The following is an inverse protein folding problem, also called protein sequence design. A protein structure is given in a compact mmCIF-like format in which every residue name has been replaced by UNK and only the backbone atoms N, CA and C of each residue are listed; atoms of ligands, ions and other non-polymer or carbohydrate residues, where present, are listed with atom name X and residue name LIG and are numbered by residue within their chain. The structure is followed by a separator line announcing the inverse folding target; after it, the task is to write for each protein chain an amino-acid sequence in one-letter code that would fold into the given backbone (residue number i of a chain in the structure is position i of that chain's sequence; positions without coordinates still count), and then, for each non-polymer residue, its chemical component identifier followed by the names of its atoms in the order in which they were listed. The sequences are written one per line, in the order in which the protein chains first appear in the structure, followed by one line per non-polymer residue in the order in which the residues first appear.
data_IF_536719810409
#
_entry.id   IF_536719810409
#
_cell.length_a   1.000
_cell.length_b   1.000
_cell.length_c   1.000
_cell.angle_alpha   90.00
_cell.angle_beta   90.00
_cell.angle_gamma   90.00
#
_symmetry.space_group_name_H-M   'P 1'
#
loop_
_entity.id
_entity.type
_entity.pdbx_description
1 polymer ?
#
# COMPACT_ATOMS: atom_id res chain seq x y z
N UNK A 1 -2.45 -17.80 32.93
CA UNK A 1 -3.93 -16.92 32.03
C UNK A 1 -3.48 -15.49 31.67
N UNK A 2 -3.67 -14.89 30.95
CA UNK A 2 -3.21 -13.65 30.04
C UNK A 2 -4.33 -12.79 28.88
N UNK A 3 -4.42 -11.88 28.87
CA UNK A 3 -4.74 -11.32 27.65
C UNK A 3 -3.55 -10.30 27.20
N UNK A 4 -3.80 -10.41 25.65
CA UNK A 4 -2.26 -10.28 24.74
C UNK A 4 -3.31 -9.68 23.66
N UNK A 5 -2.68 -7.98 23.44
CA UNK A 5 -3.48 -7.18 22.43
C UNK A 5 -2.19 -7.10 21.73
N UNK A 6 -2.31 -7.50 19.95
CA UNK A 6 -1.72 -7.23 19.20
C UNK A 6 -1.82 -5.98 18.40
N UNK A 7 -0.87 -4.71 18.42
CA UNK A 7 -1.99 -3.81 17.68
C UNK A 7 -0.70 -3.33 16.59
N UNK A 8 -1.18 -1.80 15.65
CA UNK A 8 -0.48 -1.94 14.45
C UNK A 8 -1.53 -1.08 13.58
N UNK A 9 -0.53 -0.34 12.22
CA UNK A 9 -1.53 -0.68 11.76
C UNK A 9 -2.56 -1.48 10.72
N UNK A 10 -3.51 -1.15 10.22
CA UNK A 10 -4.43 -1.98 9.15
C UNK A 10 -3.40 -2.59 8.16
N UNK A 11 -3.60 -3.70 7.68
CA UNK A 11 -2.56 -4.79 6.84
C UNK A 11 -0.78 -4.77 7.47
N UNK A 12 -0.81 -4.16 8.57
CA UNK A 12 0.59 -4.31 9.41
C UNK A 12 1.09 -5.67 9.31
N UNK A 13 0.38 -6.96 9.16
CA UNK A 13 0.66 -8.27 9.29
C UNK A 13 0.50 -8.90 10.96
N UNK A 14 -0.05 -8.37 11.77
CA UNK A 14 -1.09 -8.62 13.14
C UNK A 14 -1.25 -10.07 12.76
N UNK A 15 -2.31 -10.39 12.04
CA UNK A 15 -2.90 -11.67 11.95
C UNK A 15 -1.75 -12.38 11.58
N UNK A 16 -0.92 -12.30 10.89
CA UNK A 16 0.01 -13.54 10.18
C UNK A 16 1.32 -13.48 11.74
N UNK A 17 1.14 -12.40 11.98
CA UNK A 17 2.49 -12.97 13.35
C UNK A 17 1.93 -13.18 14.57
N UNK A 18 -0.04 -13.10 14.54
CA UNK A 18 -1.06 -13.80 16.02
C UNK A 18 -0.78 -15.15 15.87
N UNK A 19 -1.15 -15.53 14.37
CA UNK A 19 -1.19 -17.09 14.00
C UNK A 19 0.12 -18.24 13.70
N UNK A 20 1.53 -16.70 13.70
CA UNK A 20 2.45 -17.77 14.53
C UNK A 20 3.36 -18.06 15.61
N UNK A 21 2.92 -16.84 16.67
CA UNK A 21 3.15 -16.63 17.94
C UNK A 21 2.39 -16.93 18.92
N UNK A 22 0.90 -16.87 18.33
CA UNK A 22 -0.03 -17.22 19.87
C UNK A 22 -0.91 -18.60 19.08
N UNK A 23 -0.53 -20.10 18.54
CA UNK A 23 -0.96 -21.12 18.18
C UNK A 23 -2.01 -21.84 19.56
N UNK A 24 -1.67 -21.55 20.62
CA UNK A 24 -2.56 -22.23 21.89
C UNK A 24 -3.56 -21.18 22.42
N UNK A 25 -3.69 -19.86 21.62
CA UNK A 25 -4.66 -18.78 22.55
C UNK A 25 -5.87 -18.82 21.95
N UNK A 26 -6.85 -18.42 22.43
CA UNK A 26 -8.39 -17.64 21.70
C UNK A 26 -8.00 -16.38 21.38
N UNK A 27 -8.25 -16.72 19.58
CA UNK A 27 -8.21 -15.54 18.89
C UNK A 27 -9.23 -14.62 19.03
N UNK A 28 -9.61 -13.63 19.08
CA UNK A 28 -10.72 -13.09 18.96
C UNK A 28 -10.14 -11.34 18.01
N UNK A 29 -10.64 -11.62 16.94
CA UNK A 29 -10.31 -10.63 15.85
C UNK A 29 -12.16 -10.08 15.87
N UNK A 30 -12.30 -8.36 16.01
CA UNK A 30 -13.52 -7.77 15.22
C UNK A 30 -13.88 -8.07 13.66
N UNK A 31 -12.67 -7.99 13.20
CA UNK A 31 -12.66 -7.82 11.31
C UNK A 31 -13.45 -9.13 11.24
N UNK A 32 -13.41 -10.49 11.97
CA UNK A 32 -13.61 -11.69 11.58
C UNK A 32 -14.99 -11.75 12.18
N UNK A 33 -15.22 -11.36 12.91
CA UNK A 33 -16.49 -11.09 13.80
C UNK A 33 -17.57 -10.48 14.13
N UNK A 34 -17.54 -9.74 12.87
CA UNK A 34 -18.33 -8.72 11.53
C UNK A 34 -18.52 -7.71 12.30
N UNK A 35 -19.84 -6.78 12.39
CA UNK A 35 -20.36 -4.95 12.60
C UNK A 35 -20.53 -5.45 13.89
N UNK A 36 -18.97 -5.71 15.29
CA UNK A 36 -19.04 -5.69 16.85
C UNK A 36 -18.39 -4.68 16.61
N UNK A 37 -18.30 -3.67 17.59
CA UNK A 37 -17.65 -2.47 17.96
C UNK A 37 -16.15 -3.36 19.25
N UNK A 38 -15.12 -2.25 19.24
CA UNK A 38 -13.80 -2.96 20.13
C UNK A 38 -14.21 -3.21 21.97
N UNK A 39 -15.77 -2.68 22.24
CA UNK A 39 -15.79 -2.72 23.72
C UNK A 39 -17.24 -4.12 23.41
N UNK A 40 -17.91 -4.62 22.30
CA UNK A 40 -18.43 -5.46 22.16
C UNK A 40 -17.66 -7.13 22.24
N UNK A 41 -16.16 -7.01 22.36
CA UNK A 41 -15.55 -7.68 22.39
C UNK A 41 -15.39 -8.25 23.56
N UNK A 42 -15.22 -7.16 24.69
CA UNK A 42 -14.81 -7.39 26.01
C UNK A 42 -16.11 -9.09 26.27
N UNK A 43 -17.19 -9.51 26.35
CA UNK A 43 -17.84 -10.85 26.79
C UNK A 43 -17.14 -11.65 26.08
N UNK A 44 -16.47 -11.77 24.86
CA UNK A 44 -15.83 -12.68 23.98
C UNK A 44 -14.66 -13.08 25.11
N UNK A 45 -13.82 -11.74 25.56
CA UNK A 45 -12.82 -11.98 26.74
C UNK A 45 -13.21 -12.81 27.73
N UNK A 46 -14.10 -12.63 28.48
CA UNK A 46 -14.22 -13.07 29.49
C UNK A 46 -15.28 -14.31 29.59
N UNK A 47 -15.53 -14.77 28.71
CA UNK A 47 -16.27 -16.18 28.29
C UNK A 47 -14.87 -17.08 28.10
N UNK A 48 -13.89 -16.42 27.50
CA UNK A 48 -12.49 -17.15 27.16
C UNK A 48 -11.78 -17.44 28.24
N UNK A 49 -11.69 -16.62 29.17
CA UNK A 49 -10.58 -16.54 30.23
C UNK A 49 -11.73 -17.21 31.46
N UNK A 50 -13.01 -17.19 31.52
CA UNK A 50 -13.69 -18.51 32.13
C UNK A 50 -13.82 -19.95 31.39
N UNK A 51 -13.68 -20.28 30.46
CA UNK A 51 -13.49 -21.33 29.61
C UNK A 51 -11.63 -22.07 30.01
N UNK A 52 -11.04 -21.16 30.78
CA UNK A 52 -9.50 -21.71 30.86
C UNK A 52 -8.59 -21.26 30.14
N UNK A 53 -9.15 -20.57 28.62
CA UNK A 53 -8.21 -20.06 27.50
C UNK A 53 -7.35 -18.96 27.84
N UNK A 54 -6.10 -18.55 27.96
CA UNK A 54 -5.41 -17.34 27.11
C UNK A 54 -6.00 -16.68 25.77
N UNK A 55 -5.92 -15.04 25.95
CA UNK A 55 -6.59 -14.56 25.19
C UNK A 55 -5.62 -13.62 24.37
N UNK A 56 -5.81 -13.39 23.04
CA UNK A 56 -5.10 -12.87 21.65
C UNK A 56 -6.32 -11.89 21.21
N UNK A 57 -5.59 -10.90 21.05
CA UNK A 57 -6.69 -9.70 20.26
C UNK A 57 -5.62 -8.76 19.15
N UNK A 58 -5.86 -9.38 17.87
CA UNK A 58 -5.01 -9.06 16.86
C UNK A 58 -5.49 -7.73 16.00
N UNK A 59 -6.46 -6.78 16.53
CA UNK A 59 -7.04 -5.44 16.54
C UNK A 59 -6.40 -4.14 15.94
N UNK A 60 -6.90 -3.16 15.12
CA UNK A 60 -5.77 -1.87 15.02
C UNK A 60 -5.62 -1.30 16.34
N UNK A 61 -6.51 -1.32 17.59
CA UNK A 61 -6.09 -0.50 18.57
C UNK A 61 -5.52 0.48 18.51
N UNK A 62 -5.40 1.75 17.41
CA UNK A 62 -4.74 3.12 17.47
C UNK A 62 -4.70 3.92 18.32
N UNK A 63 -5.83 3.89 19.77
CA UNK A 63 -5.84 5.02 20.40
C UNK A 63 -5.90 4.66 21.93
N UNK A 64 -5.70 5.25 22.98
CA UNK A 64 -6.00 4.54 24.27
C UNK A 64 -7.56 4.33 24.62
N UNK A 65 -8.13 4.98 24.14
CA UNK A 65 -9.60 4.66 24.45
C UNK A 65 -9.89 3.12 23.68
N UNK A 66 -9.16 3.27 22.81
CA UNK A 66 -9.97 1.82 21.92
C UNK A 66 -9.38 0.68 22.57
N UNK A 67 -8.36 0.51 23.20
CA UNK A 67 -7.54 -0.25 24.56
C UNK A 67 -8.49 0.15 25.74
N UNK A 68 -8.60 0.96 26.09
CA UNK A 68 -9.31 0.40 27.65
C UNK A 68 -10.48 -0.14 28.20
N UNK A 69 -11.33 -0.82 27.46
CA UNK A 69 -12.51 -1.76 27.89
C UNK A 69 -11.62 -2.99 27.93
N UNK A 70 -10.92 -3.30 26.99
CA UNK A 70 -10.31 -4.66 26.87
C UNK A 70 -9.01 -4.94 28.20
N UNK A 71 -8.51 -3.84 28.95
CA UNK A 71 -7.80 -3.50 29.62
C UNK A 71 -8.08 -3.52 30.75
N UNK A 72 -9.95 -2.93 31.27
CA UNK A 72 -10.86 -3.02 32.24
C UNK A 72 -10.97 -4.37 32.62
N UNK A 73 -11.53 -5.44 31.80
CA UNK A 73 -11.78 -6.58 31.84
C UNK A 73 -10.17 -7.33 32.41
N UNK A 74 -8.96 -7.12 32.12
CA UNK A 74 -7.74 -7.66 32.43
C UNK A 74 -7.88 -7.20 34.08
N UNK A 75 -7.70 -5.53 34.51
CA UNK A 75 -7.83 -5.42 36.13
C UNK A 75 -9.10 -6.10 36.61
N UNK A 76 -10.10 -6.10 36.26
CA UNK A 76 -11.78 -6.64 36.73
C UNK A 76 -11.32 -8.21 37.23
N UNK A 77 -10.55 -8.92 36.38
CA UNK A 77 -10.48 -10.54 36.49
C UNK A 77 -9.02 -10.92 37.31
N UNK A 78 -8.56 -9.97 37.22
CA UNK A 78 -6.60 -9.90 38.15
C UNK A 78 -6.08 -10.67 37.10
N UNK A 79 -6.35 -10.63 35.58
CA UNK A 79 -5.19 -11.58 34.91
C UNK A 79 -3.93 -10.18 33.95
N UNK A 80 -2.84 -10.93 33.63
CA UNK A 80 -2.10 -9.81 33.22
C UNK A 80 -2.70 -9.62 31.73
N UNK A 81 -2.44 -8.14 31.44
CA UNK A 81 -2.55 -7.75 30.18
C UNK A 81 -1.15 -7.64 29.30
N UNK A 82 -0.78 -7.95 28.14
CA UNK A 82 0.39 -7.53 27.26
C UNK A 82 0.01 -6.71 26.73
N UNK A 83 0.96 -5.76 25.41
CA UNK A 83 0.73 -5.35 24.48
C UNK A 83 2.20 -6.17 24.15
N UNK A 84 1.89 -6.18 22.11
CA UNK A 84 2.72 -6.42 21.24
C UNK A 84 2.36 -5.51 20.10
N UNK A 85 2.98 -4.40 19.76
CA UNK A 85 2.86 -3.46 19.08
C UNK A 85 3.90 -3.68 17.72
N UNK A 86 3.16 -4.44 16.54
CA UNK A 86 4.04 -4.35 15.48
C UNK A 86 4.57 -3.01 14.72
N UNK A 87 5.54 -2.25 14.59
CA UNK A 87 6.17 -0.99 14.46
C UNK A 87 6.15 -1.10 13.28
N UNK A 88 5.45 -1.00 12.13
CA UNK A 88 5.36 -0.99 10.88
C UNK A 88 4.99 0.72 10.52
N UNK A 89 5.77 0.84 9.52
CA UNK A 89 5.66 2.51 9.02
C UNK A 89 4.15 2.49 8.32
N UNK A 90 3.42 3.86 8.04
CA UNK A 90 3.02 3.89 7.03
C UNK A 90 2.75 3.30 5.49
N UNK A 91 4.16 3.37 4.87
CA UNK A 91 4.41 2.88 3.97
C UNK A 91 4.57 1.33 3.87
N UNK A 92 5.45 0.62 4.97
CA UNK A 92 5.06 -0.49 4.99
C UNK A 92 3.30 -1.03 4.73
N UNK A 93 2.27 -0.73 5.49
CA UNK A 93 1.03 -0.84 5.70
C UNK A 93 0.78 -0.26 4.10
N UNK A 94 0.58 0.80 3.64
CA UNK A 94 0.30 0.74 2.38
C UNK A 94 0.39 -0.47 1.21
N UNK A 95 2.05 -0.69 1.54
CA UNK A 95 2.23 -1.49 0.30
C UNK A 95 1.22 -2.82 0.32
N UNK A 96 1.03 -3.25 2.26
CA UNK A 96 0.13 -4.62 2.26
C UNK A 96 -0.70 -4.83 2.16
N UNK A 97 -1.73 -3.32 2.29
CA UNK A 97 -3.10 -3.15 2.05
C UNK A 97 -3.14 -3.43 0.22
N UNK A 98 -2.47 -2.91 -0.44
CA UNK A 98 -2.63 -2.60 -1.83
C UNK A 98 -2.09 -4.20 -2.42
N UNK A 99 -1.00 -4.89 -2.24
CA UNK A 99 -1.05 -6.20 -2.43
C UNK A 99 -2.07 -7.31 -2.12
N UNK A 100 -2.39 -7.08 -1.21
CA UNK A 100 -3.66 -7.74 -1.05
C UNK A 100 -5.20 -7.79 -1.68
N UNK A 101 -5.13 -6.36 -1.52
CA UNK A 101 -6.14 -5.51 -2.82
C UNK A 101 -6.15 -6.63 -4.18
N UNK A 102 -4.93 -6.44 -4.30
CA UNK A 102 -4.55 -6.92 -5.77
C UNK A 102 -4.61 -7.95 -6.15
N UNK A 103 -4.35 -8.98 -4.86
CA UNK A 103 -4.16 -10.80 -5.03
C UNK A 103 -5.57 -10.55 -4.99
N UNK A 104 -6.46 -10.13 -4.32
CA UNK A 104 -7.53 -10.87 -4.14
C UNK A 104 -8.72 -10.41 -5.45
N UNK A 105 -7.82 -9.07 -6.08
CA UNK A 105 -8.97 -9.17 -7.19
C UNK A 105 -8.92 -9.32 -8.80
N UNK A 106 -7.23 -9.70 -9.01
CA UNK A 106 -6.69 -9.62 -9.86
C UNK A 106 -6.15 -7.98 -10.46
N UNK A 107 -6.73 -7.06 -9.63
CA UNK A 107 -6.31 -5.39 -10.46
C UNK A 107 -6.34 -4.68 -9.18
N UNK A 108 -5.91 -3.48 -9.36
CA UNK A 108 -6.45 -2.06 -8.85
C UNK A 108 -7.78 -1.97 -8.70
N UNK A 109 -8.35 -1.61 -8.06
CA UNK A 109 -10.26 -0.82 -7.65
C UNK A 109 -10.25 0.67 -7.75
N UNK A 110 -10.97 0.96 -8.46
CA UNK A 110 -11.22 2.40 -8.28
C UNK A 110 -11.88 2.89 -7.06
N UNK A 111 -12.12 4.36 -6.57
CA UNK A 111 -12.21 4.35 -5.45
C UNK A 111 -14.01 4.06 -5.35
N UNK A 112 -14.63 4.32 -6.21
CA UNK A 112 -16.20 4.00 -6.10
C UNK A 112 -16.12 2.07 -5.95
N UNK A 113 -15.16 1.34 -6.38
CA UNK A 113 -15.29 0.03 -6.03
C UNK A 113 -14.83 0.05 -5.15
N UNK A 114 -13.60 0.47 -4.44
CA UNK A 114 -13.03 0.04 -3.28
C UNK A 114 -14.12 0.67 -2.12
N UNK A 115 -15.60 1.89 -2.44
CA UNK A 115 -15.98 2.08 -1.53
C UNK A 115 -17.14 0.94 -1.04
N UNK A 116 -17.45 0.10 -2.30
CA UNK A 116 -18.71 -0.90 -2.64
C UNK A 116 -17.81 -2.19 -2.29
N UNK A 117 -16.98 -2.20 -2.12
CA UNK A 117 -16.33 -3.33 -1.59
C UNK A 117 -16.25 -3.86 -0.28
N UNK A 118 -15.66 -2.87 0.20
CA UNK A 118 -15.08 -2.34 1.79
C UNK A 118 -17.08 -2.50 2.71
N UNK A 119 -17.54 -2.75 1.72
CA UNK A 119 -19.22 -2.76 2.56
C UNK A 119 -19.39 -3.97 3.02
N UNK A 120 -18.74 -5.16 2.45
CA UNK A 120 -18.51 -6.46 2.74
C UNK A 120 -17.49 -6.92 3.35
N UNK A 121 -16.33 -6.64 2.96
CA UNK A 121 -15.03 -6.85 3.34
C UNK A 121 -14.07 -5.63 3.98
N UNK A 122 -13.94 -5.51 5.52
CA UNK A 122 -13.73 -4.49 6.21
C UNK A 122 -11.90 -4.34 5.70
N UNK A 123 -10.95 -5.22 5.35
CA UNK A 123 -10.09 -5.64 4.55
C UNK A 123 -9.59 -5.00 3.09
N UNK A 124 -10.65 -4.63 2.34
CA UNK A 124 -10.68 -3.81 1.37
C UNK A 124 -11.55 -2.15 1.47
N UNK A 125 -10.47 -1.33 1.79
CA UNK A 125 -10.09 0.37 2.00
C UNK A 125 -9.36 0.72 1.10
N UNK A 126 -9.69 2.16 1.10
CA UNK A 126 -8.88 2.96 0.63
C UNK A 126 -8.06 3.98 1.71
N UNK A 127 -7.18 4.54 1.06
CA UNK A 127 -5.68 5.25 1.43
C UNK A 127 -6.32 5.51 3.13
N UNK A 128 -7.23 6.17 2.54
CA UNK A 128 -7.84 7.18 3.92
C UNK A 128 -7.53 6.70 5.22
N UNK A 129 -8.29 5.21 4.96
CA UNK A 129 -8.10 4.75 6.53
C UNK A 129 -6.90 5.00 7.26
N UNK A 130 -5.49 4.20 6.56
CA UNK A 130 -4.27 4.57 6.84
C UNK A 130 -3.90 5.94 7.80
N UNK A 131 -4.40 6.55 6.79
CA UNK A 131 -3.49 8.52 7.01
C UNK A 131 -4.67 8.45 8.27
N UNK A 132 -6.22 8.26 8.60
CA UNK A 132 -6.89 8.50 10.20
C UNK A 132 -6.13 7.38 11.07
N UNK A 133 -5.71 6.13 10.81
CA UNK A 133 -4.75 5.66 11.99
C UNK A 133 -3.76 6.55 12.68
N UNK A 134 -3.07 6.54 11.03
CA UNK A 134 -1.78 7.35 11.66
C UNK A 134 -1.99 8.95 12.32
N UNK A 135 -3.02 9.31 12.07
CA UNK A 135 -3.58 10.98 12.93
C UNK A 135 -4.08 10.55 13.98
N UNK A 136 -4.53 9.39 14.79
CA UNK A 136 -5.45 9.02 15.55
C UNK A 136 -4.70 7.86 16.31
N UNK A 137 -3.38 7.55 16.32
CA UNK A 137 -2.43 6.89 16.38
C UNK A 137 -1.66 7.48 18.08
N UNK A 138 -2.00 6.70 19.33
CA UNK A 138 -1.43 6.53 20.25
C UNK A 138 -0.58 5.65 21.03
N UNK A 139 0.56 5.99 20.98
CA UNK A 139 1.48 4.64 21.49
C UNK A 139 1.22 4.13 22.93
N UNK A 140 1.44 2.99 22.66
CA UNK A 140 1.48 2.07 24.18
C UNK A 140 1.76 2.88 25.35
N UNK A 141 0.93 2.97 26.63
CA UNK A 141 2.01 3.04 27.77
C UNK A 141 1.47 2.30 28.88
N UNK A 142 2.56 1.97 29.78
CA UNK A 142 2.47 1.10 31.41
C UNK A 142 1.34 1.89 32.20
N UNK A 143 0.88 3.05 31.74
CA UNK A 143 0.01 3.71 32.65
C UNK A 143 -1.28 3.63 32.08
N UNK A 144 -1.53 2.75 31.20
CA UNK A 144 -3.11 2.55 30.97
C UNK A 144 -3.37 0.94 31.95
N UNK A 145 -2.14 0.11 32.12
CA UNK A 145 -2.29 -1.29 32.88
C UNK A 145 -1.52 -2.33 32.14
N UNK A 146 -0.64 -2.12 31.06
CA UNK A 146 -0.16 -3.01 30.92
C UNK A 146 0.99 -3.61 31.48
N UNK A 147 1.09 -4.93 31.85
CA UNK A 147 2.39 -5.46 32.27
C UNK A 147 3.96 -5.96 31.73
N UNK A 148 3.79 -5.65 30.31
CA UNK A 148 4.87 -5.80 29.51
C UNK A 148 4.32 -4.83 27.90
N UNK A 149 5.09 -4.25 27.21
CA UNK A 149 4.77 -3.53 25.96
C UNK A 149 6.05 -4.33 24.57
N UNK A 150 5.99 -5.12 24.54
CA UNK A 150 7.30 -5.34 23.42
C UNK A 150 6.76 -4.70 22.22
N UNK A 151 7.67 -4.09 21.50
CA UNK A 151 7.98 -3.34 20.40
C UNK A 151 8.69 -4.42 18.88
N UNK A 152 7.81 -5.13 18.16
CA UNK A 152 8.56 -5.89 16.93
C UNK A 152 8.86 -5.27 16.03
N UNK A 153 9.64 -5.40 15.51
CA UNK A 153 9.99 -4.36 13.95
C UNK A 153 9.73 -5.27 13.01
N UNK A 154 9.05 -4.46 11.88
CA UNK A 154 8.30 -4.97 10.92
C UNK A 154 9.60 -5.42 10.43
N UNK A 155 8.91 -6.93 9.49
CA UNK A 155 9.89 -7.37 8.69
C UNK A 155 9.44 -7.61 7.58
N UNK A 156 9.51 -7.63 6.03
CA UNK A 156 8.93 -8.00 4.95
C UNK A 156 8.76 -9.14 5.00
N UNK A 157 7.44 -10.05 4.45
CA UNK A 157 7.80 -11.25 3.74
C UNK A 157 8.83 -11.66 2.78
N UNK A 158 9.61 -12.82 2.70
CA UNK A 158 10.18 -12.81 1.47
C UNK A 158 8.87 -12.95 0.30
N UNK A 159 9.61 -12.14 -0.97
CA UNK A 159 8.90 -13.23 -2.36
C UNK A 159 8.09 -14.31 -2.53
N UNK A 160 7.16 -14.54 -3.33
CA UNK A 160 7.73 -16.29 -3.60
C UNK A 160 8.25 -16.27 -4.46
N UNK A 161 9.02 -17.53 -4.82
CA UNK A 161 9.79 -17.74 -5.37
C UNK A 161 9.75 -17.58 -6.88
N UNK A 162 8.78 -17.52 -7.56
CA UNK A 162 8.35 -17.27 -8.82
C UNK A 162 8.41 -16.02 -9.37
N UNK A 163 8.60 -15.37 -7.84
CA UNK A 163 8.96 -13.85 -8.78
C UNK A 163 10.19 -13.23 -8.62
N UNK A 164 10.69 -13.65 -10.04
CA UNK A 164 12.30 -13.45 -10.88
C UNK A 164 12.28 -12.21 -12.32
N UNK A 165 10.81 -11.41 -12.49
CA UNK A 165 11.27 -10.93 -13.76
C UNK A 165 11.63 -9.62 -12.99
N UNK A 166 12.60 -8.66 -14.35
CA UNK A 166 13.00 -7.82 -13.80
C UNK A 166 12.16 -6.64 -14.93
N UNK A 167 11.88 -5.51 -14.59
CA UNK A 167 11.36 -4.25 -14.86
C UNK A 167 12.18 -2.96 -14.39
N UNK A 168 11.42 -1.87 -15.46
CA UNK A 168 11.88 -0.53 -15.20
C UNK A 168 10.17 -0.03 -15.30
N UNK A 169 10.21 0.58 -13.82
CA UNK A 169 8.97 1.99 -13.95
C UNK A 169 9.06 3.30 -14.31
N UNK A 170 8.51 3.15 -15.12
CA UNK A 170 8.73 4.47 -16.38
C UNK A 170 7.88 5.57 -15.65
N UNK A 171 7.77 7.10 -14.84
CA UNK A 171 7.14 8.24 -15.58
C UNK A 171 7.43 8.56 -16.75
N UNK A 172 6.28 9.66 -17.02
CA UNK A 172 6.36 9.64 -18.49
C UNK A 172 6.72 11.35 -18.43
N UNK A 173 5.55 12.57 -17.77
CA UNK A 173 6.24 13.81 -17.68
C UNK A 173 6.77 14.20 -17.03
N UNK A 174 7.74 15.11 -17.75
CA UNK A 174 9.31 15.07 -17.40
C UNK A 174 10.52 14.42 -17.40
N UNK A 175 9.90 13.10 -17.71
CA UNK A 175 11.31 11.59 -17.57
C UNK A 175 11.59 11.23 -18.91
N UNK A 176 10.23 10.91 -19.79
CA UNK A 176 10.67 10.50 -20.89
C UNK A 176 10.23 11.63 -21.84
N UNK A 177 9.13 12.36 -21.67
CA UNK A 177 8.41 13.18 -22.82
C UNK A 177 8.76 14.39 -21.65
N UNK A 178 8.28 15.82 -22.97
CA UNK A 178 7.99 17.08 -22.45
C UNK A 178 6.88 17.30 -23.18
N UNK A 179 5.96 18.49 -23.27
CA UNK A 179 4.94 18.81 -24.42
C UNK A 179 6.04 19.75 -24.99
N UNK A 180 5.56 20.25 -26.14
CA UNK A 180 5.83 21.37 -27.51
C UNK A 180 5.52 22.66 -27.27
N UNK A 181 4.17 22.49 -26.06
CA UNK A 181 3.28 23.39 -26.19
C UNK A 181 3.90 24.61 -24.69
N UNK A 182 4.49 23.67 -23.77
CA UNK A 182 5.43 23.88 -22.90
C UNK A 182 4.24 24.29 -21.68
N UNK A 183 3.13 23.56 -21.85
CA UNK A 183 1.91 22.95 -20.80
C UNK A 183 2.79 21.83 -19.99
N UNK A 184 2.07 21.53 -19.09
CA UNK A 184 2.47 20.70 -17.81
C UNK A 184 2.35 19.29 -18.54
N UNK A 185 1.90 18.51 -19.35
CA UNK A 185 1.34 17.71 -19.74
C UNK A 185 0.71 17.53 -21.10
N UNK A 186 0.61 16.41 -21.90
CA UNK A 186 0.16 16.76 -23.72
C UNK A 186 -1.17 16.46 -23.53
N UNK A 187 -2.58 17.36 -23.99
CA UNK A 187 -3.69 17.05 -24.10
C UNK A 187 -3.86 16.03 -25.08
N UNK A 188 -2.55 16.51 -26.46
CA UNK A 188 -3.08 15.78 -27.81
C UNK A 188 -2.03 15.27 -28.06
N UNK A 189 -2.34 14.02 -28.92
CA UNK A 189 -0.57 13.32 -29.58
C UNK A 189 0.63 14.02 -30.33
N UNK A 190 0.13 15.46 -30.52
CA UNK A 190 0.72 16.42 -31.61
C UNK A 190 1.64 16.90 -30.85
N UNK A 191 1.22 17.26 -29.31
CA UNK A 191 2.12 17.87 -28.27
C UNK A 191 2.61 17.05 -27.69
N UNK A 192 2.87 15.76 -27.89
CA UNK A 192 4.40 15.22 -27.07
C UNK A 192 5.48 15.37 -27.83
N UNK A 193 6.95 15.51 -27.35
CA UNK A 193 8.14 15.66 -27.56
C UNK A 193 9.03 14.56 -26.47
N UNK A 194 9.47 13.30 -27.32
CA UNK A 194 10.37 12.72 -26.35
C UNK A 194 11.76 13.71 -26.06
N UNK A 195 11.95 12.93 -24.64
CA UNK A 195 13.36 13.62 -24.10
C UNK A 195 14.65 13.11 -25.14
N UNK A 196 15.82 13.46 -25.25
CA UNK A 196 16.64 12.90 -25.96
C UNK A 196 17.37 11.93 -24.90
N UNK A 197 18.15 10.57 -26.00
CA UNK A 197 18.62 9.71 -25.45
C UNK A 197 17.75 8.39 -24.90
N UNK A 198 16.54 8.88 -24.87
CA UNK A 198 15.60 8.28 -23.88
C UNK A 198 15.26 6.90 -24.89
N UNK A 199 15.43 6.88 -25.94
CA UNK A 199 14.91 5.59 -27.29
C UNK A 199 16.29 4.69 -26.79
N UNK A 200 17.54 5.21 -26.77
CA UNK A 200 18.54 4.19 -27.19
C UNK A 200 18.50 3.33 -25.38
N UNK A 201 18.32 4.47 -24.83
CA UNK A 201 18.44 3.71 -23.22
C UNK A 201 17.87 2.81 -22.76
N UNK A 202 16.29 3.14 -23.42
CA UNK A 202 15.50 2.11 -23.25
C UNK A 202 15.34 0.93 -23.89
N UNK A 203 15.65 0.65 -25.35
CA UNK A 203 15.77 -0.30 -26.33
C UNK A 203 17.33 -1.22 -25.87
N UNK A 204 18.12 -0.85 -25.35
CA UNK A 204 19.28 -0.91 -24.41
C UNK A 204 18.57 -2.44 -22.99
N UNK A 205 17.46 -1.88 -22.32
CA UNK A 205 17.35 -2.35 -21.26
C UNK A 205 16.31 -3.54 -21.55
N UNK A 206 15.48 -2.94 -22.72
CA UNK A 206 14.41 -4.20 -23.53
C UNK A 206 15.52 -5.22 -23.93
N UNK A 207 16.23 -4.98 -24.33
CA UNK A 207 17.23 -6.35 -24.84
C UNK A 207 17.93 -6.32 -23.68
N UNK A 208 17.79 -5.87 -22.61
CA UNK A 208 18.17 -7.09 -21.26
C UNK A 208 17.52 -7.93 -20.97
N UNK A 209 16.60 -7.72 -21.13
CA UNK A 209 15.06 -8.54 -20.88
C UNK A 209 14.07 -7.84 -19.82
N UNK A 210 14.94 -6.35 -19.45
CA UNK A 210 13.59 -5.54 -18.31
C UNK A 210 12.35 -5.44 -19.19
N UNK A 211 11.51 -5.80 -18.67
CA UNK A 211 10.32 -5.19 -19.12
C UNK A 211 9.56 -3.88 -18.63
N UNK A 212 9.45 -2.68 -19.26
CA UNK A 212 8.59 -1.13 -19.81
C UNK A 212 7.58 -1.48 -19.57
N UNK A 213 7.66 -0.65 -18.33
CA UNK A 213 6.50 -0.19 -17.55
C UNK A 213 6.02 1.39 -17.08
N UNK A 214 5.32 1.85 -17.61
CA UNK A 214 4.90 3.09 -17.54
C UNK A 214 3.64 3.31 -16.12
N UNK A 215 4.16 4.37 -15.69
CA UNK A 215 3.28 4.69 -13.76
C UNK A 215 3.39 6.48 -14.27
N UNK A 216 2.11 6.71 -14.45
CA UNK A 216 1.67 8.38 -14.71
C UNK A 216 0.77 8.50 -13.77
N UNK A 217 0.79 9.72 -13.41
CA UNK A 217 -0.78 10.38 -12.90
C UNK A 217 -1.34 11.62 -13.58
N UNK A 218 -2.23 11.46 -14.42
CA UNK A 218 -3.03 11.93 -15.23
C UNK A 218 -4.21 13.34 -14.55
N UNK A 219 -4.02 14.22 -13.91
CA UNK A 219 -4.68 14.74 -13.48
C UNK A 219 -5.72 15.79 -14.31
N UNK A 220 -5.50 15.63 -15.65
CA UNK A 220 -6.52 16.19 -16.79
C UNK A 220 -7.14 15.45 -17.07
N UNK A 221 -7.39 14.50 -16.66
CA UNK A 221 -8.84 13.54 -16.76
C UNK A 221 -9.24 14.29 -15.71
N UNK A 222 -9.18 13.71 -14.77
CA UNK A 222 -9.91 14.10 -13.14
C UNK A 222 -10.65 15.28 -13.59
N UNK A 223 -9.99 16.77 -14.18
CA UNK A 223 -10.27 17.97 -14.19
C UNK A 223 -10.96 18.01 -15.65
N UNK A 224 -11.70 16.97 -16.19
CA UNK A 224 -12.36 16.98 -17.69
C UNK A 224 -11.78 17.37 -19.08
N UNK A 225 -10.35 17.57 -18.54
CA UNK A 225 -9.98 18.53 -20.23
C UNK A 225 -9.18 17.44 -21.05
N UNK A 226 -9.03 16.20 -20.38
CA UNK A 226 -8.69 14.85 -21.52
C UNK A 226 -9.16 13.85 -21.12
N UNK A 227 -9.37 12.92 -22.07
CA UNK A 227 -10.55 11.39 -21.37
C UNK A 227 -9.33 10.45 -21.51
N UNK A 228 -9.80 9.37 -20.80
CA UNK A 228 -8.95 8.42 -20.42
C UNK A 228 -8.46 7.71 -21.98
N UNK A 229 -8.95 7.92 -22.87
CA UNK A 229 -8.38 7.41 -24.45
C UNK A 229 -7.64 8.33 -25.02
N UNK A 230 -7.89 10.38 -24.62
CA UNK A 230 -6.71 11.41 -25.00
C UNK A 230 -5.60 10.76 -24.49
N UNK A 231 -5.57 10.64 -23.14
CA UNK A 231 -4.32 9.92 -22.37
C UNK A 231 -3.68 9.08 -22.81
N UNK A 232 -4.68 8.12 -23.35
CA UNK A 232 -3.92 6.58 -23.82
C UNK A 232 -3.17 7.08 -25.01
N UNK A 233 -4.16 7.88 -26.21
CA UNK A 233 -3.66 8.18 -26.79
C UNK A 233 -1.70 8.56 -26.99
N UNK A 234 -1.87 9.68 -26.39
CA UNK A 234 -0.95 10.42 -25.54
C UNK A 234 0.65 9.84 -25.76
N UNK A 235 -0.17 8.61 -24.80
CA UNK A 235 0.98 7.38 -24.51
C UNK A 235 1.33 6.85 -25.29
N UNK A 236 1.11 6.31 -26.07
CA UNK A 236 0.92 5.18 -27.27
C UNK A 236 1.69 6.11 -28.37
N UNK A 237 1.72 7.39 -28.53
CA UNK A 237 1.84 8.36 -29.24
C UNK A 237 3.60 8.48 -29.29
N UNK A 238 4.02 8.69 -27.43
CA UNK A 238 5.24 8.47 -26.60
C UNK A 238 5.72 6.93 -26.85
N UNK A 239 5.46 6.17 -26.70
CA UNK A 239 5.94 4.61 -27.10
C UNK A 239 6.37 4.53 -28.88
N UNK A 240 5.72 5.32 -29.60
CA UNK A 240 5.69 4.94 -30.90
C UNK A 240 7.00 6.06 -30.94
N UNK A 241 7.61 7.36 -30.25
CA UNK A 241 8.83 8.27 -31.00
C UNK A 241 9.88 7.30 -30.31
N UNK A 242 9.33 6.70 -29.20
CA UNK A 242 10.73 6.19 -28.64
C UNK A 242 11.21 4.93 -29.19
N UNK A 243 10.48 4.48 -29.95
CA UNK A 243 11.00 2.99 -30.54
C UNK A 243 10.50 1.75 -29.92
N UNK A 244 10.46 1.92 -28.56
CA UNK A 244 9.74 1.00 -27.78
C UNK A 244 8.18 0.94 -27.14
N UNK A 245 8.14 -0.63 -26.94
CA UNK A 245 6.88 -1.14 -26.54
C UNK A 245 7.18 -0.49 -24.35
N UNK A 246 5.78 -0.02 -24.44
CA UNK A 246 5.71 0.21 -22.82
C UNK A 246 3.94 0.15 -22.16
N UNK A 247 3.80 -1.13 -21.43
CA UNK A 247 2.76 -0.96 -20.89
C UNK A 247 2.18 0.17 -19.86
N UNK A 248 1.38 0.86 -20.19
CA UNK A 248 1.01 1.92 -19.46
C UNK A 248 -0.18 2.15 -18.58
N UNK A 249 0.26 1.88 -16.96
CA UNK A 249 -1.07 1.78 -15.86
C UNK A 249 -0.87 3.47 -15.74
N UNK A 250 -1.91 3.95 -15.28
CA UNK A 250 -2.12 5.67 -14.98
C UNK A 250 -3.04 5.87 -13.82
N UNK A 251 -3.15 7.12 -13.27
CA UNK A 251 -4.15 7.27 -12.29
C UNK A 251 -5.08 8.63 -13.06
N UNK A 252 -6.69 8.33 -12.77
CA UNK A 252 -7.03 9.51 -13.89
C UNK A 252 -7.42 10.53 -12.36
N UNK A 253 -7.83 10.30 -11.24
CA UNK A 253 -8.33 10.78 -10.22
C UNK A 253 -7.28 12.18 -9.72
N UNK A 254 -8.43 13.01 -8.86
CA UNK A 254 -7.98 13.79 -8.37
C UNK A 254 -7.22 13.97 -7.31
N UNK A 255 -6.04 14.94 -6.64
CA UNK A 255 -4.90 14.94 -6.21
C UNK A 255 -5.61 14.43 -4.15
N UNK A 256 -6.54 15.43 -4.61
CA UNK A 256 -7.46 15.32 -2.90
C UNK A 256 -8.73 15.76 -3.05
N UNK A 257 -9.75 15.05 -2.50
CA UNK A 257 -8.63 14.10 -1.04
C UNK A 257 -8.32 13.05 -1.60
N UNK A 258 -7.80 12.14 -0.60
CA UNK A 258 -6.84 10.97 -1.26
C UNK A 258 -7.66 9.83 -1.24
N UNK A 259 -8.14 9.41 -2.30
CA UNK A 259 -9.51 8.33 -2.26
C UNK A 259 -8.72 6.81 -3.32
N UNK A 260 -7.75 6.76 -4.07
CA UNK A 260 -7.27 5.59 -4.58
C UNK A 260 -6.08 5.49 -4.19
N UNK A 261 -5.16 4.52 -4.50
CA UNK A 261 -4.27 3.57 -4.40
C UNK A 261 -3.28 4.05 -6.09
N UNK A 262 -3.57 4.22 -6.97
CA UNK A 262 -3.11 4.86 -8.00
C UNK A 262 -1.95 5.74 -7.85
N UNK A 263 -2.42 6.44 -7.07
CA UNK A 263 -1.90 7.87 -7.67
C UNK A 263 -0.78 7.78 -7.09
N UNK A 264 0.39 7.92 -7.38
CA UNK A 264 1.62 8.77 -6.72
C UNK A 264 1.48 9.98 -5.88
N UNK A 265 2.17 9.39 -4.34
CA UNK A 265 2.97 9.00 -4.28
C UNK A 265 2.64 7.12 -3.54
N UNK A 266 1.25 7.01 -3.77
CA UNK A 266 0.68 5.82 -3.39
C UNK A 266 1.45 4.54 -4.43
N UNK A 267 1.70 3.64 -3.62
CA UNK A 267 2.06 2.41 -4.40
C UNK A 267 1.56 1.25 -5.44
N UNK A 268 0.27 1.81 -5.48
CA UNK A 268 -0.37 1.01 -6.02
C UNK A 268 -0.45 0.53 -7.88
N UNK A 269 -0.17 1.51 -8.44
CA UNK A 269 0.29 1.21 -9.87
C UNK A 269 1.48 0.31 -10.13
N UNK A 270 2.30 0.13 -9.04
CA UNK A 270 3.73 -0.81 -8.95
C UNK A 270 3.43 -2.02 -8.58
N UNK A 271 3.04 -2.31 -7.68
CA UNK A 271 2.11 -3.21 -6.88
C UNK A 271 1.33 -3.77 -7.89
N UNK A 272 0.51 -3.26 -8.83
CA UNK A 272 -0.11 -4.34 -9.47
C UNK A 272 0.61 -4.61 -10.68
N UNK A 273 1.81 -4.39 -10.72
CA UNK A 273 2.61 -4.52 -12.08
C UNK A 273 3.81 -5.80 -11.60
N UNK A 274 3.93 -5.26 -10.26
CA UNK A 274 4.48 -6.58 -9.41
C UNK A 274 4.30 -8.32 -9.31
N UNK A 275 2.36 -7.43 -9.03
CA UNK A 275 1.97 -8.91 -8.94
C UNK A 275 1.60 -9.51 -10.45
N UNK A 276 1.01 -8.98 -11.00
CA UNK A 276 0.91 -9.40 -12.29
C UNK A 276 2.12 -10.13 -13.59
N UNK A 277 2.99 -9.72 -13.05
CA UNK A 277 4.66 -10.05 -13.97
C UNK A 277 5.54 -10.88 -12.65
N UNK A 278 4.86 -11.04 -11.69
CA UNK A 278 6.62 -11.75 -11.25
C UNK A 278 7.48 -10.74 -10.75
N UNK A 279 6.99 -9.92 -10.37
CA UNK A 279 8.36 -8.61 -10.54
C UNK A 279 9.35 -9.10 -9.26
N UNK A 280 10.58 -9.35 -9.69
CA UNK A 280 11.55 -9.53 -8.23
C UNK A 280 11.58 -7.66 -7.86
N UNK A 281 11.52 -7.44 -6.54
CA UNK A 281 11.49 -6.29 -6.31
C UNK A 281 13.30 -5.47 -6.22
N UNK A 282 13.75 -6.70 -6.07
CA UNK A 282 15.16 -6.22 -6.25
C UNK A 282 15.73 -6.02 -7.87
N UNK A 283 15.11 -6.13 -8.56
CA UNK A 283 15.45 -5.68 -10.24
C UNK A 283 14.31 -5.30 -10.52
N UNK A 284 13.74 -4.31 -9.74
CA UNK A 284 12.48 -3.46 -10.24
C UNK A 284 13.44 -2.01 -9.96
N UNK A 285 13.18 -1.29 -10.78
CA UNK A 285 13.93 0.14 -10.91
C UNK A 285 12.53 1.18 -11.37
N UNK A 286 12.70 2.01 -10.30
CA UNK A 286 11.65 3.24 -10.75
C UNK A 286 12.27 4.29 -11.14
N UNK A 287 12.52 4.68 -12.39
CA UNK A 287 12.72 6.05 -13.07
C UNK A 287 11.91 7.26 -12.88
N UNK A 288 12.23 8.38 -12.30
CA UNK A 288 11.08 9.69 -12.90
C UNK A 288 12.07 10.58 -12.33
N UNK A 289 11.16 12.21 -12.16
CA UNK A 289 11.94 13.03 -11.97
C UNK A 289 11.76 13.62 -10.53
N UNK A 290 10.61 13.28 -10.17
CA UNK A 290 9.70 14.01 -9.07
C UNK A 290 9.78 13.02 -7.38
N UNK A 291 10.04 13.84 -6.89
CA UNK A 291 9.75 13.91 -5.12
C UNK A 291 8.46 12.57 -5.24
N UNK A 292 7.42 12.84 -5.66
CA UNK A 292 6.51 11.70 -5.91
C UNK A 292 7.06 10.34 -6.19
N UNK A 293 7.78 10.09 -7.39
CA UNK A 293 8.58 9.20 -7.86
C UNK A 293 9.30 8.57 -6.77
N UNK A 294 10.08 9.12 -6.13
CA UNK A 294 11.18 8.76 -4.88
C UNK A 294 10.09 7.70 -4.07
N UNK A 295 8.91 8.66 -3.12
CA UNK A 295 8.59 8.05 -2.30
C UNK A 295 7.27 7.21 -2.85
N UNK A 296 7.09 7.19 -4.06
CA UNK A 296 6.51 5.75 -5.00
C UNK A 296 7.20 4.69 -4.59
N UNK A 297 8.35 4.61 -5.41
CA UNK A 297 9.27 3.62 -5.20
C UNK A 297 9.84 2.99 -3.65
N UNK A 298 10.19 4.10 -2.34
CA UNK A 298 10.08 3.60 -1.53
C UNK A 298 8.94 2.70 -0.88
N UNK A 299 7.42 3.20 -1.25
CA UNK A 299 6.35 2.39 -0.86
C UNK A 299 5.96 1.29 -1.58
N UNK A 300 6.65 1.22 -2.74
CA UNK A 300 6.19 0.21 -3.47
C UNK A 300 7.39 -1.27 -3.41
N UNK A 301 8.31 -0.39 -2.18
CA UNK A 301 9.81 -1.16 -2.24
C UNK A 301 11.03 -1.85 -3.29
N UNK A 302 10.79 -0.76 -4.27
CA UNK A 302 11.67 -0.82 -5.43
C UNK A 302 12.70 0.06 -5.20
N UNK A 303 13.60 0.03 -5.80
CA UNK A 303 14.80 1.10 -6.13
C UNK A 303 14.12 2.33 -6.79
N UNK A 304 14.93 3.36 -6.61
CA UNK A 304 14.72 4.78 -7.27
C UNK A 304 15.70 5.35 -7.94
N UNK A 305 15.54 5.87 -9.18
CA UNK A 305 16.93 6.29 -9.98
C UNK A 305 15.83 7.90 -10.19
N UNK A 306 16.79 8.96 -10.54
CA UNK A 306 16.63 10.12 -11.04
C UNK A 306 16.54 10.00 -12.60
N UNK A 307 15.65 10.85 -13.24
CA UNK A 307 15.93 10.43 -14.78
C UNK A 307 16.92 11.10 -15.33
N UNK A 308 17.55 12.34 -14.52
CA UNK A 308 18.99 12.45 -15.27
C UNK A 308 20.36 11.71 -14.78
N UNK A 309 20.24 10.95 -13.63
CA UNK A 309 21.46 9.93 -13.95
C UNK A 309 21.22 9.10 -14.54
N UNK A 310 19.74 8.53 -14.72
CA UNK A 310 19.36 7.08 -15.51
C UNK A 310 20.01 7.45 -16.60
N UNK A 311 19.72 8.55 -18.03
CA UNK A 311 19.74 8.78 -19.07
C UNK A 311 20.73 9.22 -19.31
N UNK A 312 21.65 9.73 -18.66
CA UNK A 312 22.80 10.97 -18.78
C UNK A 312 22.30 12.56 -19.09
#
# INVERSE_FOLDING_TARGET
MEIVLVMGYPASGKSTWTAQHFTGYRRINRDSLGDLTLDQLCPLVESALDEGSPVVLDNTYATRESRASVLAVARRRGVPARCVWLDSTIEHAQYNAVERLVRKHGRLLSPAEIKQAGRSDPNTYGPAVLFRHRKLFEAPTAAEGFVSIEKVAFQRGAQPGDYTQKALLLDYDGTLRRTKSGDKYPLTPEDVEVLPGRAEVLTRYAAEGYRLLGVSNQSAVSKGTLSEEGARRCFARTNELLGVDIEVAFCPHDPAPISCWCRKPMPGLGVAFIEKYKLDRAQVVMVGDMTTDRTFAARAGVRFVDQADFFG
#
